data_IF_479868108793
#
_entry.id   IF_479868108793
#
_cell.length_a   1.000
_cell.length_b   1.000
_cell.length_c   1.000
_cell.angle_alpha   90.00
_cell.angle_beta   90.00
_cell.angle_gamma   90.00
#
_symmetry.space_group_name_H-M   'P 1'
#
loop_
_entity.id
_entity.type
_entity.pdbx_description
1 polymer ?
#
# COMPACT_ATOMS: atom_id res chain seq x y z
N UNK A 1 -10.83 16.32 3.25
CA UNK A 1 -10.17 16.71 2.85
C UNK A 1 -9.51 17.36 3.29
N UNK A 2 -8.69 17.05 4.26
CA UNK A 2 -7.31 17.86 5.01
C UNK A 2 -6.00 17.90 4.62
N UNK A 3 -5.81 18.96 4.60
CA UNK A 3 -3.98 19.33 4.50
C UNK A 3 -3.25 19.99 5.63
N UNK A 4 -2.14 18.68 5.28
CA UNK A 4 -1.18 18.67 6.64
C UNK A 4 0.04 19.24 6.03
N UNK A 5 0.19 20.39 6.21
CA UNK A 5 1.67 21.32 6.23
C UNK A 5 3.38 21.40 7.19
N UNK A 6 3.69 20.46 6.65
CA UNK A 6 4.74 20.12 7.52
C UNK A 6 6.61 20.58 6.89
N UNK A 7 6.72 21.49 6.65
CA UNK A 7 8.19 22.33 6.70
C UNK A 7 7.60 22.29 5.45
N UNK A 8 8.67 22.02 4.11
CA UNK A 8 8.46 21.66 3.10
C UNK A 8 7.37 21.33 2.27
N UNK A 9 6.98 20.14 2.93
CA UNK A 9 5.89 19.35 2.74
C UNK A 9 4.39 19.57 2.31
N UNK A 10 3.91 19.40 1.34
CA UNK A 10 2.43 19.71 1.24
C UNK A 10 1.65 18.32 0.93
N UNK A 11 0.99 17.83 2.26
CA UNK A 11 0.08 16.59 1.93
C UNK A 11 -1.48 16.78 1.90
N UNK A 12 -1.95 16.42 1.07
CA UNK A 12 -3.66 16.20 0.94
C UNK A 12 -4.21 15.24 1.13
N UNK A 13 -4.99 15.00 1.96
CA UNK A 13 -5.79 13.76 2.27
C UNK A 13 -6.94 13.84 1.46
N UNK A 14 -7.44 13.12 1.25
CA UNK A 14 -9.04 12.41 0.37
C UNK A 14 -9.30 11.38 1.23
N UNK A 15 -10.33 11.92 2.47
CA UNK A 15 -11.33 10.88 3.27
C UNK A 15 -12.04 10.72 2.34
N UNK A 16 -12.51 9.21 2.87
CA UNK A 16 -14.05 8.80 2.01
C UNK A 16 -13.51 8.06 0.26
N UNK A 17 -12.22 8.69 0.19
CA UNK A 17 -11.97 8.22 -1.45
C UNK A 17 -12.70 6.76 -1.87
N UNK A 18 -12.69 6.87 -3.36
CA UNK A 18 -13.43 5.96 -4.01
C UNK A 18 -12.12 5.39 -5.38
N UNK A 19 -12.23 4.61 -6.08
CA UNK A 19 -11.56 3.97 -6.87
C UNK A 19 -11.35 5.33 -8.34
N UNK A 20 -12.77 5.90 -8.40
CA UNK A 20 -13.61 7.03 -9.12
C UNK A 20 -12.62 8.27 -8.82
N UNK A 21 -12.19 8.42 -7.55
CA UNK A 21 -11.75 9.81 -7.42
C UNK A 21 -10.09 9.68 -7.66
N UNK A 22 -9.22 8.87 -7.96
CA UNK A 22 -7.88 8.27 -8.13
C UNK A 22 -8.06 8.96 -9.60
N UNK A 23 -6.53 9.78 -10.03
CA UNK A 23 -6.23 10.60 -11.09
C UNK A 23 -5.57 9.66 -11.51
N UNK A 24 -6.22 8.41 -11.88
CA UNK A 24 -5.73 7.09 -12.76
C UNK A 24 -6.70 6.43 -13.86
N UNK A 25 -7.00 6.46 -15.14
CA UNK A 25 -7.83 5.61 -15.80
C UNK A 25 -8.09 4.59 -15.94
N UNK A 26 -8.47 3.35 -16.30
CA UNK A 26 -8.81 2.43 -16.55
C UNK A 26 -8.14 1.23 -15.42
N UNK A 27 -8.07 1.27 -13.99
CA UNK A 27 -7.79 0.54 -13.17
C UNK A 27 -8.06 -0.44 -13.58
N UNK A 28 -7.64 -1.96 -13.52
CA UNK A 28 -7.91 -3.11 -13.08
C UNK A 28 -8.91 -3.12 -11.25
N UNK A 29 -9.43 -4.26 -11.05
CA UNK A 29 -9.76 -4.37 -10.05
C UNK A 29 -9.09 -4.57 -8.83
N UNK A 30 -8.56 -3.53 -8.05
CA UNK A 30 -7.71 -3.68 -6.75
C UNK A 30 -7.45 -4.85 -6.30
N UNK A 31 -6.25 -5.35 -5.83
CA UNK A 31 -6.08 -6.58 -5.21
C UNK A 31 -6.31 -6.13 -3.52
N UNK A 32 -7.39 -7.48 -3.14
CA UNK A 32 -7.75 -7.02 -1.59
C UNK A 32 -6.53 -6.98 -0.64
N UNK A 33 -6.91 -5.84 0.27
CA UNK A 33 -5.38 -5.77 1.13
C UNK A 33 -6.04 -6.22 2.25
N UNK A 34 -4.43 -6.57 3.33
CA UNK A 34 -4.83 -7.21 4.74
C UNK A 34 -4.84 -5.85 5.48
N UNK A 35 -5.55 -6.00 6.67
CA UNK A 35 -5.76 -4.97 7.51
C UNK A 35 -4.96 -5.10 9.05
N UNK A 36 -3.14 -5.02 8.87
CA UNK A 36 -2.75 -5.04 9.76
C UNK A 36 -2.57 -3.67 10.75
N UNK A 37 -2.94 -3.20 10.76
CA UNK A 37 -3.50 -1.74 11.44
C UNK A 37 -2.46 -0.34 10.94
N UNK A 38 -2.87 0.91 10.99
CA UNK A 38 -2.60 2.10 10.69
C UNK A 38 -0.43 2.36 10.77
N UNK A 39 -0.19 2.99 10.29
CA UNK A 39 1.77 3.32 10.77
C UNK A 39 1.82 4.53 10.49
N UNK A 40 2.63 5.23 10.71
CA UNK A 40 3.49 6.94 10.65
C UNK A 40 4.46 6.49 10.10
N UNK A 41 4.55 6.86 8.48
CA UNK A 41 5.92 7.21 8.23
C UNK A 41 7.61 7.10 8.91
N UNK A 42 8.31 6.65 8.53
CA UNK A 42 9.67 6.81 9.51
C UNK A 42 9.77 8.44 9.19
N UNK A 43 10.57 8.77 10.35
CA UNK A 43 10.95 10.04 10.30
C UNK A 43 9.89 11.03 10.18
N UNK A 44 8.95 11.07 10.40
CA UNK A 44 6.81 11.74 10.17
C UNK A 44 6.81 11.67 11.11
N UNK A 45 6.25 12.52 11.64
CA UNK A 45 5.07 12.79 13.00
C UNK A 45 3.54 12.31 12.50
N UNK A 46 3.24 12.53 11.53
CA UNK A 46 1.98 12.58 10.28
C UNK A 46 2.20 12.26 8.99
N UNK A 47 1.25 12.27 8.12
CA UNK A 47 -0.20 11.76 8.60
C UNK A 47 0.10 10.22 9.06
N UNK A 48 -0.61 9.27 9.47
CA UNK A 48 -1.20 8.55 9.96
C UNK A 48 -1.72 7.76 8.29
N UNK A 49 -1.00 6.38 7.88
CA UNK A 49 -1.38 5.80 6.64
C UNK A 49 -1.81 4.47 7.35
N UNK A 50 -2.69 3.70 6.58
CA UNK A 50 -3.41 2.47 6.18
C UNK A 50 -3.11 1.63 5.14
N UNK A 51 -3.03 0.25 4.90
CA UNK A 51 -3.15 -0.44 4.02
C UNK A 51 -4.14 -0.42 3.54
N UNK A 52 -4.78 -0.22 2.17
CA UNK A 52 -5.88 0.14 1.50
C UNK A 52 -5.76 1.75 1.12
N UNK A 53 -5.08 2.65 1.88
CA UNK A 53 -4.55 3.95 0.79
C UNK A 53 -3.67 4.15 -0.33
N UNK A 54 -4.56 5.20 -1.21
CA UNK A 54 -3.72 5.44 -2.55
C UNK A 54 -2.63 6.49 -1.99
N UNK A 55 -1.59 6.91 -2.58
CA UNK A 55 -0.58 7.86 -2.33
C UNK A 55 -0.64 8.18 -3.54
N UNK A 56 -0.44 9.30 -4.04
CA UNK A 56 0.22 9.81 -5.52
C UNK A 56 1.43 11.34 -5.07
N UNK A 57 2.31 11.28 -5.48
CA UNK A 57 2.93 11.84 -5.32
C UNK A 57 3.45 13.36 -6.83
N UNK A 58 3.27 14.30 -6.58
CA UNK A 58 3.29 15.21 -7.48
C UNK A 58 4.61 16.19 -8.02
N UNK A 59 5.25 16.24 -8.78
CA UNK A 59 6.66 16.89 -8.74
C UNK A 59 6.75 18.05 -10.23
N UNK A 60 6.50 18.74 -10.03
CA UNK A 60 7.00 20.08 -11.01
C UNK A 60 5.26 19.75 -12.20
N UNK A 61 4.29 20.03 -11.17
CA UNK A 61 2.60 19.24 -11.78
C UNK A 61 2.24 17.96 -12.67
N UNK A 62 3.02 17.05 -12.18
CA UNK A 62 3.12 15.85 -12.85
C UNK A 62 3.39 15.05 -11.46
N UNK A 63 2.20 14.10 -11.92
CA UNK A 63 2.14 12.59 -11.22
C UNK A 63 3.17 11.79 -11.77
N UNK A 64 4.46 11.43 -10.96
CA UNK A 64 5.50 10.71 -10.76
C UNK A 64 5.43 9.50 -10.12
N UNK A 65 4.70 9.01 -8.98
CA UNK A 65 4.12 8.02 -8.71
C UNK A 65 2.75 7.78 -8.34
N UNK A 66 1.73 6.47 -8.33
CA UNK A 66 0.92 6.41 -8.19
C UNK A 66 0.59 5.21 -7.37
N UNK A 67 0.30 4.86 -6.34
CA UNK A 67 0.50 3.44 -5.79
C UNK A 67 -0.68 3.00 -4.57
N UNK A 68 -0.64 1.92 -4.44
CA UNK A 68 -1.95 1.50 -3.18
C UNK A 68 -0.93 0.92 -2.10
N UNK A 69 -1.14 1.17 -0.70
CA UNK A 69 -0.28 0.85 0.55
C UNK A 69 -1.40 -0.63 0.09
N UNK A 70 -0.51 -1.60 0.17
CA UNK A 70 -0.97 -3.22 0.30
C UNK A 70 -0.53 -3.80 1.54
N UNK A 71 0.23 -3.44 2.55
CA UNK A 71 0.82 -4.07 3.89
C UNK A 71 1.93 -3.11 4.14
N UNK A 72 2.51 -3.54 5.51
CA UNK A 72 3.16 -2.94 6.57
C UNK A 72 4.08 -4.08 6.94
N UNK A 73 5.24 -4.21 6.79
CA UNK A 73 5.92 -5.10 7.97
C UNK A 73 6.97 -4.26 8.93
N UNK A 74 7.73 -4.82 10.03
CA UNK A 74 8.89 -3.72 10.63
C UNK A 74 8.93 -3.17 9.95
N UNK A 75 9.82 -3.28 8.99
CA UNK A 75 10.86 -2.35 8.40
C UNK A 75 10.78 -1.95 6.89
N UNK A 76 9.52 -2.50 6.46
CA UNK A 76 9.85 -1.79 5.03
C UNK A 76 7.31 -1.91 4.93
N UNK A 77 7.43 -0.93 3.96
CA UNK A 77 6.22 -1.08 3.18
C UNK A 77 5.75 -1.77 1.96
N UNK A 78 4.76 -2.77 1.86
CA UNK A 78 4.54 -3.38 0.78
C UNK A 78 3.36 -2.25 -0.40
N UNK A 79 3.97 -1.70 -1.34
CA UNK A 79 2.89 -0.97 -2.19
C UNK A 79 2.64 -1.99 -3.34
N UNK A 80 1.83 -1.21 -4.42
CA UNK A 80 1.06 -1.52 -5.79
C UNK A 80 1.08 -0.47 -6.47
N UNK A 81 2.24 -0.47 -7.58
CA UNK A 81 1.58 0.77 -8.59
C UNK A 81 0.81 0.70 -9.06
N UNK A 82 0.28 1.62 -9.35
CA UNK A 82 -1.55 1.78 -10.02
C UNK A 82 -1.46 1.19 -11.63
N UNK A 83 0.14 1.95 -12.03
CA UNK A 83 0.27 1.47 -13.55
C UNK A 83 0.91 0.27 -14.22
N UNK A 84 1.79 -0.81 -13.21
CA UNK A 84 2.06 -1.81 -13.53
C UNK A 84 1.23 -2.92 -12.73
N UNK A 85 0.76 -2.77 -11.80
CA UNK A 85 -0.10 -3.89 -10.60
C UNK A 85 0.72 -4.94 -9.65
N UNK A 86 2.06 -4.75 -10.12
CA UNK A 86 3.04 -5.47 -9.37
C UNK A 86 3.66 -4.94 -7.89
N UNK A 87 3.40 -5.82 -7.15
CA UNK A 87 4.00 -5.70 -5.46
C UNK A 87 5.27 -5.28 -5.77
N UNK A 88 5.70 -4.19 -4.47
CA UNK A 88 7.29 -3.82 -4.60
C UNK A 88 7.28 -3.28 -3.01
N UNK A 89 8.28 -4.49 -2.78
CA UNK A 89 8.98 -3.94 -1.08
C UNK A 89 9.82 -2.95 -1.12
N UNK A 90 9.28 -1.60 -0.47
CA UNK A 90 10.31 -0.86 0.29
C UNK A 90 10.45 -0.60 1.23
N UNK A 91 11.71 -0.07 1.44
CA UNK A 91 12.03 -0.04 3.07
C UNK A 91 11.49 1.61 3.85
N UNK A 92 10.94 1.48 4.62
CA UNK A 92 10.21 2.44 5.67
C UNK A 92 11.27 3.76 5.19
N UNK A 93 12.42 3.66 5.66
CA UNK A 93 13.38 5.27 5.06
C UNK A 93 13.00 5.15 3.65
N UNK A 94 13.16 5.00 2.64
CA UNK A 94 12.99 5.02 1.01
C UNK A 94 11.42 5.37 0.86
N UNK A 95 10.46 4.89 1.47
CA UNK A 95 9.03 4.98 1.29
C UNK A 95 9.00 6.99 1.89
N UNK A 96 9.68 6.75 3.46
CA UNK A 96 8.93 8.28 3.96
C UNK A 96 10.29 9.30 2.76
N UNK A 97 11.38 8.98 2.37
CA UNK A 97 11.94 9.90 1.70
C UNK A 97 11.25 10.31 0.39
N UNK A 98 10.24 10.10 0.32
CA UNK A 98 9.39 10.21 -0.84
C UNK A 98 8.30 11.52 -0.77
N UNK A 99 7.82 11.10 0.63
CA UNK A 99 6.81 12.39 1.27
C UNK A 99 7.96 14.06 0.98
N UNK A 100 9.51 14.12 1.00
CA UNK A 100 10.22 14.80 0.99
C UNK A 100 11.12 15.66 -0.31
N UNK A 101 10.67 14.36 -1.15
CA UNK A 101 11.07 14.94 -2.69
C UNK A 101 9.89 15.35 -3.91
N UNK A 102 8.34 14.60 -3.71
CA UNK A 102 7.69 15.58 -4.66
C UNK A 102 7.40 17.23 -3.83
N UNK A 103 6.96 17.42 -4.78
CA UNK A 103 6.61 18.96 -4.38
C UNK A 103 5.02 18.88 -3.23
N UNK A 104 3.88 18.00 -3.71
CA UNK A 104 2.72 17.85 -3.14
C UNK A 104 2.50 16.02 -2.85
N UNK A 105 1.63 15.72 -1.78
CA UNK A 105 1.59 13.94 -1.95
C UNK A 105 -0.05 14.06 -1.79
N UNK A 106 -0.45 13.78 -2.17
CA UNK A 106 -2.35 13.35 -1.99
C UNK A 106 -2.01 11.55 -1.39
N UNK A 107 -2.95 11.57 -0.56
CA UNK A 107 -3.31 10.54 0.04
C UNK A 107 -4.93 10.08 0.16
N UNK A 108 -5.39 9.20 -0.59
CA UNK A 108 -6.87 9.01 -0.92
C UNK A 108 -6.49 8.01 -0.11
N UNK A 109 -7.34 8.17 1.20
CA UNK A 109 -7.57 7.08 2.34
C UNK A 109 -9.12 6.36 2.09
N UNK A 110 -8.49 4.79 2.37
CA UNK A 110 -9.37 3.70 2.77
C UNK A 110 -10.35 3.35 1.30
N UNK A 111 -9.18 3.56 -0.21
CA UNK A 111 -9.83 3.10 -1.19
C UNK A 111 -10.35 1.73 -1.53
N UNK A 112 -9.26 0.73 -1.00
CA UNK A 112 -9.60 -0.49 -0.95
C UNK A 112 -9.74 -1.15 0.36
N UNK A 113 -11.21 -1.48 0.51
CA UNK A 113 -11.63 -2.03 2.06
C UNK A 113 -11.65 -3.54 2.00
N UNK A 114 -11.62 -4.34 0.78
CA UNK A 114 -12.00 -5.56 1.04
C UNK A 114 -10.69 -6.47 1.48
N UNK A 115 -11.26 -7.05 2.64
CA UNK A 115 -10.30 -7.99 3.53
C UNK A 115 -10.69 -8.86 2.79
N UNK A 116 -9.74 -10.20 2.32
CA UNK A 116 -10.37 -11.44 1.59
C UNK A 116 -10.49 -12.28 2.87
N UNK A 117 -11.96 -12.95 3.31
CA UNK A 117 -11.94 -13.75 3.83
C UNK A 117 -12.01 -15.00 3.57
N UNK A 118 -10.57 -15.96 3.75
CA UNK A 118 -10.54 -17.32 3.21
C UNK A 118 -11.14 -18.34 4.37
N UNK A 119 -12.13 -18.85 4.24
CA UNK A 119 -12.62 -20.18 4.59
C UNK A 119 -12.29 -21.46 4.56
N UNK A 120 -11.31 -21.48 4.38
CA UNK A 120 -10.56 -22.85 4.01
C UNK A 120 -9.92 -23.93 4.76
N UNK A 121 -11.12 -25.22 4.91
CA UNK A 121 -10.48 -26.24 5.68
C UNK A 121 -9.30 -27.28 4.78
N UNK A 122 -8.03 -27.09 5.47
CA UNK A 122 -7.23 -27.77 4.89
C UNK A 122 -7.74 -29.80 5.07
N UNK A 123 -7.18 -30.30 3.92
CA UNK A 123 -7.27 -31.99 4.16
C UNK A 123 -6.27 -32.61 3.92
N UNK A 124 -5.71 -32.59 5.26
CA UNK A 124 -4.82 -33.78 5.32
C UNK A 124 -4.63 -34.96 4.75
N UNK A 125 -5.50 -35.55 4.47
CA UNK A 125 -5.57 -36.88 3.73
C UNK A 125 -5.31 -36.90 2.38
N UNK A 126 -5.31 -35.24 1.30
CA UNK A 126 -4.82 -35.40 0.33
C UNK A 126 -3.09 -34.98 -0.08
N UNK A 127 -2.33 -35.42 1.32
CA UNK A 127 -1.19 -34.63 1.82
C UNK A 127 -0.49 -36.13 1.14
N UNK A 128 0.24 -36.09 -0.06
CA UNK A 128 1.42 -37.23 -0.22
C UNK A 128 2.39 -37.00 -0.07
N UNK A 129 2.88 -37.90 0.93
CA UNK A 129 4.21 -38.09 1.88
C UNK A 129 4.96 -39.32 1.21
N UNK A 130 6.46 -38.43 0.68
CA UNK A 130 7.29 -39.40 0.19
C UNK A 130 7.51 -40.74 1.39
N UNK A 131 7.66 -41.79 0.53
CA UNK A 131 7.83 -43.25 1.71
C UNK A 131 9.23 -42.79 2.09
N UNK A 132 9.81 -43.00 3.66
CA UNK A 132 10.71 -42.86 3.83
C UNK A 132 11.71 -44.33 2.94
N UNK A 133 12.22 -43.84 2.38
CA UNK A 133 13.77 -44.77 1.48
C UNK A 133 15.04 -45.00 2.79
N UNK A 134 14.83 -46.03 3.22
CA UNK A 134 15.99 -46.25 4.33
C UNK A 134 16.97 -47.11 3.36
N UNK A 135 17.86 -45.95 3.59
CA UNK A 135 19.53 -45.95 2.94
C UNK A 135 19.87 -47.36 3.02
N UNK A 136 20.65 -48.07 2.39
CA UNK A 136 20.82 -49.84 2.40
C UNK A 136 22.32 -49.59 3.27
#
# INVERSE_FOLDING_TARGET
MQRIQDGRRDIMIHDDASLEDLPVNGLPELPPVADPGSFIPVNMDEPRLYPGDVIVGVTDGRITFAELIFDKTDDAVVVVPLDTGTHTIMKGEHFSRRFFRADEVHIYDDVDTKTPQWDVEFDESELVRPEPSRAR
#
